data_IF_280312043987
#
_entry.id   IF_280312043987
#
_cell.length_a   1.000
_cell.length_b   1.000
_cell.length_c   1.000
_cell.angle_alpha   90.00
_cell.angle_beta   90.00
_cell.angle_gamma   90.00
#
_symmetry.space_group_name_H-M   'P 1'
#
loop_
_entity.id
_entity.type
_entity.pdbx_description
1 polymer ?
#
# COMPACT_ATOMS: atom_id res chain seq x y z
N UNK A 1 -1.18 -11.74 9.99
CA UNK A 1 0.02 -11.24 9.78
C UNK A 1 0.12 -10.23 10.15
N UNK A 2 0.01 -8.87 10.23
CA UNK A 2 0.21 -8.01 11.13
C UNK A 2 0.55 -8.39 13.03
N UNK A 3 -0.20 -8.51 13.43
CA UNK A 3 -0.46 -9.21 15.18
C UNK A 3 0.73 -10.34 15.00
N UNK A 4 0.53 -11.25 14.37
CA UNK A 4 2.00 -12.49 14.37
C UNK A 4 2.91 -11.20 14.43
N UNK A 5 3.21 -10.99 13.05
CA UNK A 5 4.49 -10.26 12.28
C UNK A 5 5.06 -8.66 13.38
N UNK A 6 4.52 -8.35 14.34
CA UNK A 6 4.28 -7.30 15.51
C UNK A 6 5.32 -8.43 16.95
N UNK A 7 4.44 -9.67 16.85
CA UNK A 7 4.83 -11.03 18.32
C UNK A 7 6.50 -11.45 17.83
N UNK A 8 6.73 -11.64 16.51
CA UNK A 8 7.50 -11.59 15.60
C UNK A 8 8.99 -11.20 15.90
N UNK A 9 8.82 -9.57 15.57
CA UNK A 9 9.30 -8.85 15.51
C UNK A 9 10.12 -8.30 17.14
N UNK A 10 9.62 -8.99 17.86
CA UNK A 10 9.59 -8.14 19.34
C UNK A 10 10.45 -9.37 20.10
N UNK A 11 9.65 -10.51 19.95
CA UNK A 11 10.06 -11.92 20.78
C UNK A 11 11.16 -12.82 19.76
N UNK A 12 10.92 -12.95 18.70
CA UNK A 12 11.80 -13.74 17.96
C UNK A 12 12.87 -12.99 17.29
N UNK A 13 12.82 -12.11 16.65
CA UNK A 13 13.78 -10.92 15.89
C UNK A 13 14.32 -10.14 16.89
N UNK A 14 13.61 -10.13 18.31
CA UNK A 14 14.10 -8.50 19.13
C UNK A 14 14.48 -7.44 18.17
N UNK A 15 13.80 -6.86 17.25
CA UNK A 15 14.18 -5.78 16.64
C UNK A 15 14.30 -4.90 17.43
N UNK A 16 13.12 -4.58 18.37
CA UNK A 16 13.74 -3.33 19.41
C UNK A 16 14.23 -3.32 20.62
N UNK A 17 15.40 -4.58 20.34
CA UNK A 17 16.56 -4.74 21.16
C UNK A 17 17.48 -4.35 20.51
N UNK A 18 17.71 -4.83 19.69
CA UNK A 18 18.67 -4.98 18.57
C UNK A 18 18.57 -3.99 16.89
N UNK A 19 18.29 -2.89 16.82
CA UNK A 19 18.21 -1.58 16.15
C UNK A 19 18.70 -1.86 14.83
N UNK A 20 19.86 -2.48 14.64
CA UNK A 20 20.39 -2.61 13.06
C UNK A 20 19.70 -4.32 12.74
N UNK A 21 18.71 -4.17 13.05
CA UNK A 21 16.94 -5.51 12.32
C UNK A 21 16.76 -5.27 11.88
N UNK A 22 16.33 -3.46 11.86
CA UNK A 22 14.82 -2.92 11.78
C UNK A 22 15.86 -2.26 10.30
N UNK A 23 17.23 -2.28 10.02
CA UNK A 23 17.07 -2.12 8.54
C UNK A 23 17.29 -2.25 7.29
N UNK A 24 16.01 -2.98 7.46
CA UNK A 24 15.58 -3.69 6.31
C UNK A 24 14.54 -2.94 5.61
N UNK A 25 14.07 -2.27 6.99
CA UNK A 25 12.47 -0.70 7.17
C UNK A 25 12.97 0.08 6.98
N UNK A 26 14.00 0.78 7.72
CA UNK A 26 14.03 1.98 7.84
C UNK A 26 15.40 2.29 7.47
N UNK A 27 16.03 1.76 6.29
CA UNK A 27 17.40 2.42 5.26
C UNK A 27 16.63 3.44 4.60
N UNK A 28 15.82 3.62 4.30
CA UNK A 28 15.18 4.64 3.27
C UNK A 28 15.43 4.14 1.89
N UNK A 29 16.04 2.66 1.32
CA UNK A 29 15.88 2.35 0.39
C UNK A 29 15.84 0.71 0.34
N UNK A 30 14.98 -0.13 0.00
CA UNK A 30 14.24 -1.12 -0.23
C UNK A 30 14.15 -1.71 -1.66
N UNK A 31 14.65 -2.91 -2.07
CA UNK A 31 14.12 -3.37 -3.46
C UNK A 31 14.01 -5.04 -3.04
N UNK A 32 13.31 -5.28 -3.74
CA UNK A 32 13.08 -7.17 -4.23
C UNK A 32 11.71 -7.47 -4.94
N UNK A 33 11.45 -8.50 -5.05
CA UNK A 33 10.29 -8.78 -5.51
C UNK A 33 9.12 -8.81 -5.04
N UNK A 34 8.09 -8.67 -5.86
CA UNK A 34 6.80 -8.89 -4.81
C UNK A 34 5.47 -9.43 -6.37
N UNK A 35 4.49 -10.31 -5.92
CA UNK A 35 4.07 -10.84 -6.28
C UNK A 35 3.20 -9.57 -6.79
N UNK A 36 2.99 -9.39 -7.83
CA UNK A 36 2.01 -7.99 -8.68
C UNK A 36 0.63 -8.77 -9.29
N UNK A 37 -0.46 -8.63 -8.64
CA UNK A 37 -1.64 -8.51 -9.87
C UNK A 37 -1.62 -7.57 -10.88
N UNK A 38 -1.74 -8.56 -12.49
CA UNK A 38 -2.40 -7.95 -13.28
C UNK A 38 -3.29 -7.04 -13.49
N UNK A 39 -3.91 -6.42 -14.60
CA UNK A 39 -4.71 -5.46 -14.69
C UNK A 39 -6.02 -6.65 -15.63
N UNK A 40 -5.82 -7.06 -16.32
CA UNK A 40 -6.32 -7.76 -17.43
C UNK A 40 -6.65 -9.20 -17.33
N UNK A 41 -5.46 -9.76 -16.98
CA UNK A 41 -5.68 -11.21 -16.34
C UNK A 41 -6.10 -11.74 -15.07
N UNK A 42 -6.26 -11.01 -14.08
CA UNK A 42 -6.26 -11.32 -12.78
C UNK A 42 -5.03 -11.82 -11.70
N UNK A 43 -3.98 -12.55 -13.07
CA UNK A 43 -3.03 -13.44 -12.40
C UNK A 43 -1.82 -12.51 -11.57
N UNK A 44 -1.05 -13.02 -10.89
CA UNK A 44 0.03 -12.17 -10.31
C UNK A 44 1.59 -12.82 -10.94
N UNK A 45 2.35 -11.67 -11.02
CA UNK A 45 3.64 -12.37 -12.03
C UNK A 45 4.38 -11.57 -11.02
N UNK A 46 5.31 -11.91 -11.05
CA UNK A 46 6.74 -11.31 -9.94
C UNK A 46 7.15 -10.04 -10.44
N UNK A 47 7.45 -9.05 -10.38
CA UNK A 47 7.80 -7.88 -10.46
C UNK A 47 8.82 -7.07 -9.50
N UNK A 48 9.72 -6.30 -9.98
CA UNK A 48 10.77 -6.00 -9.15
C UNK A 48 10.60 -4.79 -8.47
N UNK A 49 10.04 -4.33 -7.12
CA UNK A 49 10.11 -3.23 -6.75
C UNK A 49 11.10 -2.37 -5.84
N UNK A 50 10.94 -0.92 -6.22
CA UNK A 50 12.49 -0.62 -5.71
C UNK A 50 11.39 0.96 -4.95
N UNK A 51 11.69 1.13 -3.72
CA UNK A 51 11.79 1.79 -3.04
C UNK A 51 12.45 2.76 -2.62
N UNK A 52 12.86 4.17 -2.65
CA UNK A 52 13.80 5.02 -2.99
C UNK A 52 13.05 6.45 -2.07
N UNK A 53 13.46 6.61 -0.41
CA UNK A 53 13.10 7.78 -0.07
C UNK A 53 13.99 9.51 -0.25
N UNK A 54 15.05 8.79 -0.51
CA UNK A 54 15.53 10.08 -1.52
C UNK A 54 14.99 11.02 -2.77
N UNK A 55 14.67 9.54 -3.27
CA UNK A 55 13.64 10.09 -4.03
C UNK A 55 12.19 10.72 -4.79
N UNK A 56 11.90 10.00 -3.23
CA UNK A 56 10.26 10.05 -3.09
C UNK A 56 9.61 8.96 -3.85
N UNK A 57 10.30 8.11 -3.94
CA UNK A 57 9.47 7.38 -5.00
C UNK A 57 9.26 5.42 -4.67
N UNK A 58 8.11 5.05 -4.77
CA UNK A 58 8.16 3.67 -5.38
C UNK A 58 7.79 2.98 -6.65
N UNK A 59 8.85 2.62 -7.10
CA UNK A 59 8.74 2.08 -8.59
C UNK A 59 8.49 0.53 -8.71
N UNK A 60 8.34 -0.01 -9.88
CA UNK A 60 8.44 -1.24 -10.17
C UNK A 60 8.60 -1.13 -11.80
N UNK A 61 9.28 -2.47 -11.83
CA UNK A 61 9.37 -2.92 -12.89
C UNK A 61 9.40 -3.72 -13.44
N UNK A 62 8.90 -4.50 -15.16
CA UNK A 62 7.99 -5.59 -16.01
C UNK A 62 9.65 -6.22 -15.77
N UNK A 63 10.81 -5.54 -16.69
CA UNK A 63 11.92 -6.04 -16.75
C UNK A 63 13.16 -5.51 -15.90
N UNK A 64 14.00 -5.91 -14.95
CA UNK A 64 14.80 -5.30 -14.33
C UNK A 64 15.49 -4.15 -15.25
N UNK A 65 16.27 -4.67 -16.48
CA UNK A 65 16.98 -3.42 -17.44
C UNK A 65 16.60 -2.88 -18.26
N UNK A 66 15.41 -2.49 -17.68
CA UNK A 66 14.74 -1.42 -18.37
C UNK A 66 13.93 -0.28 -17.53
N UNK A 67 13.07 0.88 -18.15
CA UNK A 67 12.74 1.74 -17.25
C UNK A 67 10.98 1.41 -16.49
N UNK A 68 11.56 2.10 -15.52
CA UNK A 68 10.09 1.72 -14.09
C UNK A 68 9.05 1.79 -15.62
N UNK A 69 8.09 0.62 -15.23
CA UNK A 69 6.79 0.59 -15.53
C UNK A 69 5.68 1.95 -14.78
N UNK A 70 5.80 2.01 -13.82
CA UNK A 70 5.36 2.60 -13.11
C UNK A 70 6.59 3.69 -12.09
N UNK A 71 6.44 4.79 -11.87
CA UNK A 71 7.01 5.39 -10.50
C UNK A 71 6.11 5.94 -9.63
N UNK A 72 5.65 5.85 -8.53
CA UNK A 72 4.81 5.92 -7.42
C UNK A 72 5.45 7.35 -6.67
N UNK A 73 5.01 8.67 -6.21
CA UNK A 73 5.39 9.01 -5.08
C UNK A 73 5.21 8.65 -3.39
N UNK A 74 5.60 8.33 -2.78
CA UNK A 74 5.51 7.43 -1.50
C UNK A 74 4.52 8.34 -0.81
N UNK A 75 4.91 9.68 -0.60
CA UNK A 75 4.21 10.84 0.10
C UNK A 75 2.81 10.91 -0.08
N UNK A 76 2.21 10.47 -1.42
CA UNK A 76 1.02 10.74 -1.80
C UNK A 76 0.47 9.23 -2.11
N UNK A 77 0.79 8.15 -2.14
CA UNK A 77 0.31 7.38 -1.89
C UNK A 77 -0.07 6.84 -0.74
N UNK A 78 -1.44 5.57 -0.48
CA UNK A 78 -1.65 4.76 0.59
C UNK A 78 -1.17 3.29 0.48
N UNK A 79 -0.73 2.66 1.42
CA UNK A 79 -1.19 1.17 1.40
C UNK A 79 -1.53 0.66 2.72
N UNK A 80 -2.14 -0.28 2.67
CA UNK A 80 -2.97 -1.23 3.52
C UNK A 80 -2.91 -2.89 3.29
N UNK A 81 -3.28 -3.41 4.45
CA UNK A 81 -3.25 -4.43 4.01
C UNK A 81 -4.54 -5.06 3.68
N UNK A 82 -4.72 -6.17 2.41
CA UNK A 82 -5.43 -6.36 1.87
C UNK A 82 -6.19 -8.12 2.11
N UNK A 83 -5.93 -8.52 2.84
CA UNK A 83 -6.33 -10.01 2.55
C UNK A 83 -7.75 -10.96 2.17
N UNK A 84 -8.35 -9.90 2.74
CA UNK A 84 -9.83 -10.18 2.63
C UNK A 84 -10.34 -9.69 0.91
N UNK A 85 -9.55 -9.09 0.07
CA UNK A 85 -10.01 -8.65 -1.15
C UNK A 85 -9.12 -9.14 -2.13
N UNK A 86 -7.84 -9.83 -1.66
CA UNK A 86 -6.32 -10.88 -2.66
C UNK A 86 -6.88 -12.34 -2.52
N UNK A 87 -7.24 -12.69 -1.40
CA UNK A 87 -7.60 -14.52 -0.81
C UNK A 87 -6.07 -14.82 -0.43
N UNK A 88 -4.88 -13.55 -0.44
CA UNK A 88 -3.72 -13.60 -0.15
C UNK A 88 -3.49 -13.35 0.96
N UNK A 89 -3.33 -13.92 2.39
CA UNK A 89 -3.10 -13.56 3.95
C UNK A 89 -1.85 -12.28 3.60
N UNK A 90 -0.55 -12.56 3.35
CA UNK A 90 0.60 -11.39 2.96
C UNK A 90 0.25 -10.45 1.82
N UNK A 91 -0.72 -10.20 2.07
CA UNK A 91 -1.15 -8.94 0.62
C UNK A 91 -1.35 -7.22 1.23
N UNK A 92 -0.88 -6.08 0.26
CA UNK A 92 -1.16 -4.85 -0.09
C UNK A 92 -1.81 -4.37 -0.77
N UNK A 93 -2.48 -3.51 -0.52
CA UNK A 93 -3.08 -2.69 -1.50
C UNK A 93 -2.57 -1.28 -1.92
N UNK A 94 -2.34 -1.04 -2.86
CA UNK A 94 -1.24 0.29 -2.62
C UNK A 94 -2.29 0.90 -3.65
N UNK A 95 -2.53 2.70 -2.90
CA UNK A 95 -3.39 2.87 -3.71
C UNK A 95 -2.65 4.47 -3.69
N UNK A 96 -3.17 5.00 -5.30
CA UNK A 96 -2.43 6.43 -5.56
C UNK A 96 -3.38 6.85 -6.34
N UNK A 97 -2.87 8.51 -6.53
CA UNK A 97 -4.03 9.28 -7.54
C UNK A 97 -3.03 9.25 -9.05
N UNK A 98 -3.72 8.77 -10.14
CA UNK A 98 -3.23 8.86 -11.22
C UNK A 98 -4.48 9.84 -12.02
N UNK A 99 -4.17 10.94 -13.04
CA UNK A 99 -5.14 11.77 -13.86
C UNK A 99 -6.15 11.38 -13.26
N UNK A 100 -6.33 12.32 -12.06
CA UNK A 100 -7.84 12.39 -11.24
C UNK A 100 -8.28 11.65 -10.49
N UNK A 101 -7.91 10.06 -10.83
CA UNK A 101 -8.78 8.81 -10.41
C UNK A 101 -7.95 8.22 -9.44
N UNK A 102 -8.45 7.48 -8.57
CA UNK A 102 -7.52 6.65 -7.90
C UNK A 102 -7.25 5.13 -8.21
N UNK A 103 -6.15 4.82 -8.46
CA UNK A 103 -5.74 3.54 -9.03
C UNK A 103 -5.07 2.54 -7.85
N UNK A 104 -5.89 1.66 -7.92
CA UNK A 104 -5.26 0.21 -6.87
C UNK A 104 -4.25 -1.03 -7.72
N UNK A 105 -2.99 -1.02 -6.85
CA UNK A 105 -2.41 -2.05 -7.59
C UNK A 105 -2.40 -3.07 -6.23
N UNK A 106 -2.39 -4.28 -6.24
CA UNK A 106 -2.50 -5.29 -5.18
C UNK A 106 -1.14 -6.37 -5.36
N UNK A 107 -0.82 -5.92 -4.51
CA UNK A 107 0.67 -7.23 -4.44
C UNK A 107 0.60 -8.18 -3.23
N UNK A 108 1.05 -9.24 -3.13
CA UNK A 108 1.37 -10.12 -2.25
C UNK A 108 3.05 -10.51 -1.97
N UNK A 109 3.86 -11.25 -1.27
CA UNK A 109 4.57 -12.49 -0.70
C UNK A 109 4.23 -13.43 -0.25
N UNK A 110 4.85 -14.86 -0.24
CA UNK A 110 4.82 -15.52 0.44
C UNK A 110 5.41 -15.54 1.66
N UNK A 111 6.43 -14.67 1.85
CA UNK A 111 6.58 -14.70 3.19
C UNK A 111 6.56 -13.55 3.60
N UNK A 112 5.76 -13.80 5.24
CA UNK A 112 4.73 -12.57 5.59
C UNK A 112 5.94 -11.47 6.64
N UNK A 113 7.49 -11.73 6.96
CA UNK A 113 8.43 -11.16 6.99
C UNK A 113 8.33 -9.70 6.26
N UNK A 114 9.11 -9.93 4.88
CA UNK A 114 8.92 -9.53 3.68
C UNK A 114 8.12 -8.41 3.10
N UNK A 115 6.60 -9.32 3.61
CA UNK A 115 5.37 -7.84 3.24
C UNK A 115 5.41 -7.00 4.21
N UNK A 116 5.69 -7.44 5.53
CA UNK A 116 5.34 -6.37 6.36
C UNK A 116 6.70 -5.38 6.57
N UNK A 117 8.05 -6.01 6.04
CA UNK A 117 8.64 -5.13 5.97
C UNK A 117 8.64 -3.84 4.86
N UNK A 118 8.33 -4.20 3.67
CA UNK A 118 7.60 -3.35 2.58
C UNK A 118 6.72 -2.18 2.86
N UNK A 119 5.46 -3.23 4.18
CA UNK A 119 4.69 -1.90 4.50
C UNK A 119 5.32 -0.64 5.37
N UNK A 120 5.96 -1.11 6.37
CA UNK A 120 7.02 -0.64 7.23
C UNK A 120 7.82 0.32 6.33
N UNK A 121 8.33 -0.04 5.57
CA UNK A 121 9.49 0.81 4.70
C UNK A 121 8.79 1.89 4.06
N UNK A 122 7.49 1.62 3.33
CA UNK A 122 6.58 2.15 2.95
C UNK A 122 6.17 3.47 3.94
N UNK A 123 6.24 3.44 5.60
CA UNK A 123 5.98 3.93 6.38
C UNK A 123 6.89 5.00 6.73
N UNK A 124 7.58 4.57 6.71
CA UNK A 124 9.19 5.22 7.49
C UNK A 124 9.34 6.38 6.73
N UNK A 125 9.85 5.95 5.69
CA UNK A 125 9.52 6.74 4.20
C UNK A 125 8.72 8.15 4.29
N UNK A 126 7.60 7.83 4.43
CA UNK A 126 6.39 8.83 4.88
C UNK A 126 6.86 9.46 5.69
N UNK A 127 7.10 9.31 6.60
CA UNK A 127 7.37 9.92 8.64
C UNK A 127 8.00 10.50 8.03
N UNK A 128 9.30 10.63 7.69
CA UNK A 128 10.76 11.18 7.61
C UNK A 128 10.27 12.29 6.52
N UNK A 129 9.66 12.03 5.71
CA UNK A 129 8.85 13.26 4.66
C UNK A 129 8.03 14.29 5.38
N UNK A 130 7.53 13.74 6.08
CA UNK A 130 6.18 14.36 6.75
C UNK A 130 7.06 15.32 7.68
N UNK A 131 7.91 14.67 8.70
CA UNK A 131 8.98 15.74 9.77
C UNK A 131 9.30 16.37 8.83
N UNK A 132 9.95 17.07 7.40
CA UNK A 132 10.92 17.73 6.67
C UNK A 132 9.54 18.37 6.23
N UNK A 133 8.52 18.04 5.59
CA UNK A 133 7.35 19.63 5.66
C UNK A 133 6.65 20.02 6.65
N UNK A 134 6.46 19.31 7.89
CA UNK A 134 5.81 19.80 8.97
C UNK A 134 6.72 19.59 9.77
N UNK A 135 7.83 20.64 10.00
CA UNK A 135 8.83 20.68 11.64
C UNK A 135 7.95 20.98 12.38
N UNK A 136 7.51 21.57 12.81
CA UNK A 136 6.59 22.16 14.19
C UNK A 136 5.24 20.97 14.45
N UNK A 137 5.03 20.47 13.39
CA UNK A 137 4.02 19.06 13.78
C UNK A 137 4.88 18.07 15.00
N UNK A 138 3.88 17.57 15.79
CA UNK A 138 4.23 16.11 16.87
C UNK A 138 4.72 15.23 15.71
N UNK A 139 5.16 14.64 16.53
CA UNK A 139 5.30 12.70 15.69
C UNK A 139 3.67 12.24 15.67
N UNK A 140 3.19 12.18 16.79
CA UNK A 140 1.78 11.86 17.01
C UNK A 140 0.57 12.28 16.02
N UNK A 141 0.91 13.50 15.26
CA UNK A 141 -0.08 14.56 14.35
C UNK A 141 0.73 13.49 13.23
N UNK A 142 1.48 13.55 12.79
CA UNK A 142 2.17 12.99 11.65
C UNK A 142 1.74 11.31 11.67
N UNK A 143 2.17 10.42 12.55
CA UNK A 143 1.74 9.28 12.64
C UNK A 143 0.06 9.03 12.10
N UNK A 144 -0.62 10.24 11.86
CA UNK A 144 -2.14 9.69 11.64
C UNK A 144 -2.29 10.07 10.06
N UNK A 145 -1.40 10.53 9.60
CA UNK A 145 -1.42 10.82 8.32
C UNK A 145 -0.52 9.38 6.74
N UNK A 146 -0.06 8.46 8.01
CA UNK A 146 1.41 7.44 7.15
C UNK A 146 0.21 6.74 6.55
N UNK A 147 -0.52 6.01 6.73
CA UNK A 147 -1.35 4.54 5.90
C UNK A 147 -2.34 4.73 6.50
N UNK A 148 -3.40 4.66 6.04
CA UNK A 148 -4.97 4.73 6.20
C UNK A 148 -6.09 2.89 5.91
N UNK A 149 -6.41 2.54 7.08
CA UNK A 149 -6.86 1.64 6.56
C UNK A 149 -8.06 2.34 6.13
N UNK A 150 -9.01 1.52 5.04
CA UNK A 150 -10.36 2.12 4.58
C UNK A 150 -11.45 1.45 5.35
N UNK A 151 -11.76 2.81 6.19
CA UNK A 151 -13.41 2.72 7.65
C UNK A 151 -14.54 2.14 7.16
N UNK A 152 -14.77 1.59 5.84
CA UNK A 152 -15.72 0.98 5.06
C UNK A 152 -15.70 0.47 3.64
N UNK A 153 -15.92 -0.79 3.30
CA UNK A 153 -15.88 -1.22 2.61
C UNK A 153 -17.25 -2.12 1.95
N UNK A 154 -17.47 -2.64 0.92
CA UNK A 154 -18.29 -3.32 1.00
C UNK A 154 -19.45 -3.02 -0.42
N UNK A 155 -20.35 -4.05 -0.79
CA UNK A 155 -21.82 -4.04 -2.45
C UNK A 155 -22.58 -3.11 -1.87
N UNK A 156 -23.01 -2.23 -2.06
CA UNK A 156 -24.27 -1.43 -2.28
C UNK A 156 -24.51 -1.58 -3.67
N UNK A 157 -26.39 -1.06 -3.73
CA UNK A 157 -26.69 -0.88 -4.81
C UNK A 157 -26.75 0.74 -4.93
N UNK A 158 -26.66 1.26 -6.35
CA UNK A 158 -26.70 2.67 -6.56
C UNK A 158 -27.12 2.56 -8.10
N UNK A 159 -27.86 3.82 -8.19
CA UNK A 159 -28.46 4.52 -9.61
C UNK A 159 -27.52 5.52 -10.00
N UNK A 160 -27.95 6.13 -11.42
CA UNK A 160 -27.38 7.34 -11.49
C UNK A 160 -28.55 8.06 -11.26
N UNK A 161 -28.08 9.81 -12.41
CA UNK A 161 -28.48 10.76 -11.86
C UNK A 161 -30.30 10.76 -12.65
N UNK A 162 -30.15 9.82 -13.74
CA UNK A 162 -31.43 10.59 -14.40
C UNK A 162 -32.54 9.59 -13.79
N UNK A 163 -33.64 9.94 -13.78
CA UNK A 163 -34.87 8.97 -13.11
C UNK A 163 -34.99 7.64 -13.92
N UNK A 164 -34.13 7.34 -14.72
CA UNK A 164 -34.43 6.00 -15.88
C UNK A 164 -33.23 5.25 -14.98
N UNK A 165 -32.44 5.84 -14.60
CA UNK A 165 -31.43 4.70 -14.78
C UNK A 165 -31.73 3.34 -13.84
N UNK A 166 -30.92 2.72 -14.03
CA UNK A 166 -31.58 1.22 -13.10
C UNK A 166 -30.75 1.16 -12.10
N UNK A 167 -30.94 0.75 -10.57
CA UNK A 167 -29.52 -0.08 -9.69
C UNK A 167 -29.02 -0.71 -10.61
N UNK A 168 -27.51 -0.72 -9.97
CA UNK A 168 -26.08 -1.47 -10.34
C UNK A 168 -25.85 -1.59 -8.87
N UNK A 169 -25.49 -3.13 -9.04
CA UNK A 169 -24.79 -2.94 -7.30
C UNK A 169 -23.04 -3.16 -7.82
N UNK A 170 -22.49 -2.26 -7.03
CA UNK A 170 -21.11 -2.31 -7.10
C UNK A 170 -20.29 -1.74 -5.57
N UNK A 171 -19.11 -2.41 -5.74
CA UNK A 171 -18.34 -2.47 -4.57
C UNK A 171 -17.85 -0.86 -4.45
N UNK A 172 -18.36 -0.59 -2.70
CA UNK A 172 -17.83 0.79 -2.62
C UNK A 172 -16.64 0.85 -1.50
N UNK A 173 -16.25 1.73 -1.53
CA UNK A 173 -14.72 1.98 -0.53
C UNK A 173 -14.59 3.34 -0.08
N UNK A 174 -14.62 3.56 1.09
CA UNK A 174 -14.79 4.65 1.78
C UNK A 174 -13.35 5.48 1.85
N UNK A 175 -12.58 6.37 1.65
CA UNK A 175 -11.37 6.89 2.04
C UNK A 175 -11.42 8.01 2.31
N UNK A 176 -11.62 8.03 3.37
CA UNK A 176 -11.87 9.66 4.28
C UNK A 176 -12.80 10.18 3.98
N UNK A 177 -13.01 11.27 2.83
CA UNK A 177 -14.31 11.79 2.66
C UNK A 177 -14.27 11.43 1.00
N UNK A 178 -13.52 10.77 0.72
CA UNK A 178 -14.29 10.43 -0.79
C UNK A 178 -14.38 9.07 -0.84
N UNK A 179 -15.33 9.00 -1.73
CA UNK A 179 -16.26 7.59 -1.65
C UNK A 179 -15.89 7.10 -3.26
N UNK A 180 -15.54 5.96 -3.49
CA UNK A 180 -15.29 5.06 -4.76
C UNK A 180 -16.04 3.81 -4.78
N UNK A 181 -16.48 3.69 -6.34
CA UNK A 181 -17.26 2.79 -6.30
C UNK A 181 -16.76 1.63 -7.64
N UNK A 182 -16.53 0.53 -7.66
CA UNK A 182 -15.90 -0.21 -8.93
C UNK A 182 -16.99 -1.28 -9.17
N UNK A 183 -17.12 -2.00 -10.16
CA UNK A 183 -17.61 -3.21 -10.46
C UNK A 183 -17.05 -4.39 -9.77
N UNK A 184 -16.07 -4.71 -9.36
CA UNK A 184 -15.80 -5.30 -8.26
C UNK A 184 -14.55 -4.79 -7.56
N UNK A 185 -14.18 -5.47 -6.51
CA UNK A 185 -13.55 -5.06 -5.16
C UNK A 185 -11.81 -4.78 -5.54
N UNK A 186 -11.47 -5.12 -6.75
CA UNK A 186 -9.90 -5.23 -7.24
C UNK A 186 -9.76 -4.22 -8.76
#
# INVERSE_FOLDING_TARGET
>A
VLVEQWIRAKYEREEFCHPERQNQYISGFMEGFLMKRGKEDARYHPRKFVLSEADDTLKYHVKENKDPKAVLRISELNVAFAPQKTGHQNSLQISFMKDGTTRHIYVYHDDSEIITNWYLAIRCAKLHRLQVAYPGASEAELLSQLTRDFPKEGYLWKTGPRPSDAYKKRWFTLDGRKLMYHDDPM
#
